data_IF_620085417416
#
_entry.id   IF_620085417416
#
_cell.length_a   1.000
_cell.length_b   1.000
_cell.length_c   1.000
_cell.angle_alpha   90.00
_cell.angle_beta   90.00
_cell.angle_gamma   90.00
#
_symmetry.space_group_name_H-M   'P 1'
#
loop_
_entity.id
_entity.type
_entity.pdbx_description
1 polymer ?
#
# COMPACT_ATOMS: atom_id res chain seq x y z
N UNK A 1 -6.26 -15.98 -4.33
CA UNK A 1 -6.03 -14.97 -4.19
C UNK A 1 -4.34 -15.31 -4.12
N UNK A 2 -3.31 -13.97 -4.63
CA UNK A 2 -1.89 -14.14 -4.21
C UNK A 2 -1.91 -12.99 -3.41
N UNK A 3 -0.87 -12.83 -2.34
CA UNK A 3 -0.82 -11.53 -1.30
C UNK A 3 1.14 -11.82 -0.92
N UNK A 4 1.38 -10.97 -0.43
CA UNK A 4 2.67 -10.51 0.21
C UNK A 4 2.65 -11.49 1.42
N UNK A 5 4.10 -11.63 2.22
CA UNK A 5 3.85 -12.53 3.64
C UNK A 5 3.19 -11.42 4.52
N UNK A 6 3.02 -12.11 5.59
CA UNK A 6 2.63 -11.07 7.31
C UNK A 6 3.64 -9.72 7.93
N UNK A 7 4.74 -10.58 7.57
CA UNK A 7 5.83 -9.81 7.94
C UNK A 7 5.82 -8.52 7.08
N UNK A 8 5.27 -8.38 6.05
CA UNK A 8 5.53 -6.91 5.24
C UNK A 8 4.38 -5.69 5.67
N UNK A 9 5.08 -4.64 6.13
CA UNK A 9 5.07 -3.37 6.40
C UNK A 9 3.39 -3.20 6.20
N UNK A 10 3.09 -3.11 5.16
CA UNK A 10 2.09 -2.76 4.26
C UNK A 10 0.61 -3.63 4.84
N UNK A 11 1.06 -4.82 5.22
CA UNK A 11 0.29 -6.00 4.91
C UNK A 11 -0.48 -5.83 6.66
N UNK A 12 0.92 -5.74 7.27
CA UNK A 12 0.61 -5.38 8.88
C UNK A 12 -0.36 -4.12 8.81
N UNK A 13 -0.40 -2.75 8.30
CA UNK A 13 -0.76 -1.34 8.16
C UNK A 13 -2.54 -1.67 7.80
N UNK A 14 -2.32 -2.32 6.75
CA UNK A 14 -3.91 -3.05 6.24
C UNK A 14 -4.60 -3.39 7.22
N UNK A 15 -3.82 -5.24 8.09
CA UNK A 15 -4.60 -5.33 8.87
C UNK A 15 -4.75 -4.39 10.21
N UNK A 16 -3.90 -3.58 10.71
CA UNK A 16 -4.33 -2.69 11.34
C UNK A 16 -6.16 -1.61 11.21
N UNK A 17 -5.42 -1.27 9.80
CA UNK A 17 -6.72 -0.76 9.22
C UNK A 17 -7.67 -1.40 9.51
N UNK A 18 -8.12 -2.61 9.39
CA UNK A 18 -8.95 -3.75 9.52
C UNK A 18 -9.64 -3.82 10.83
N UNK A 19 -8.37 -3.96 11.73
CA UNK A 19 -8.95 -3.91 12.91
C UNK A 19 -9.56 -2.93 13.50
N UNK A 20 -9.20 -1.64 13.49
CA UNK A 20 -9.59 -0.43 13.96
C UNK A 20 -11.17 -0.55 13.31
N UNK A 21 -11.77 -0.92 12.11
CA UNK A 21 -13.10 -0.61 11.75
C UNK A 21 -13.87 -1.86 12.19
N UNK A 22 -13.32 -2.91 11.83
CA UNK A 22 -13.88 -4.35 12.05
C UNK A 22 -13.90 -5.34 13.55
N UNK A 23 -12.98 -4.43 14.31
CA UNK A 23 -12.51 -4.60 15.75
C UNK A 23 -11.98 -6.07 15.51
N UNK A 24 -11.51 -6.56 16.64
CA UNK A 24 -10.66 -8.06 16.78
C UNK A 24 -11.32 -9.36 15.72
N UNK A 25 -12.92 -9.31 16.59
CA UNK A 25 -13.20 -10.61 15.74
C UNK A 25 -13.60 -10.47 13.80
N UNK A 26 -13.93 -9.29 13.67
CA UNK A 26 -14.02 -8.80 12.59
C UNK A 26 -12.83 -8.91 11.59
N UNK A 27 -11.54 -8.69 11.98
CA UNK A 27 -10.38 -8.51 11.48
C UNK A 27 -9.93 -10.21 11.25
N UNK A 28 -9.93 -10.59 12.58
CA UNK A 28 -9.80 -12.38 12.57
C UNK A 28 -10.46 -13.12 11.67
N UNK A 29 -11.79 -12.45 11.10
CA UNK A 29 -12.83 -13.52 10.31
C UNK A 29 -12.36 -12.96 8.95
N UNK A 30 -12.01 -11.91 8.72
CA UNK A 30 -11.17 -11.42 7.44
C UNK A 30 -9.73 -12.16 7.16
N UNK A 31 -8.98 -11.90 8.19
CA UNK A 31 -7.66 -12.44 7.89
C UNK A 31 -7.54 -14.07 7.41
N UNK A 32 -9.08 -14.91 8.09
CA UNK A 32 -8.95 -16.37 8.02
C UNK A 32 -9.72 -16.55 6.32
N UNK A 33 -10.50 -15.36 6.35
CA UNK A 33 -11.17 -15.62 4.90
C UNK A 33 -10.10 -15.10 3.97
N UNK A 34 -9.08 -14.37 3.92
CA UNK A 34 -8.44 -14.08 2.65
C UNK A 34 -7.22 -15.15 2.90
N UNK A 35 -6.72 -15.69 4.02
CA UNK A 35 -5.82 -16.88 4.03
C UNK A 35 -6.16 -18.27 3.68
N UNK A 36 -7.62 -18.76 3.95
CA UNK A 36 -8.23 -20.06 2.91
C UNK A 36 -7.84 -20.03 1.49
N UNK A 37 -8.26 -18.53 0.91
CA UNK A 37 -8.22 -18.58 -0.50
C UNK A 37 -6.87 -17.93 -1.01
N UNK A 38 -6.21 -18.38 -0.31
CA UNK A 38 -4.75 -18.00 -0.95
C UNK A 38 -4.79 -19.23 -1.81
N UNK A 39 -3.87 -19.34 -2.89
CA UNK A 39 -3.82 -19.87 -4.48
C UNK A 39 -2.23 -20.62 -4.26
N UNK A 40 -1.46 -19.93 -3.68
CA UNK A 40 0.10 -20.30 -2.89
C UNK A 40 0.11 -19.70 -2.12
N UNK A 41 1.73 -20.33 -1.15
CA UNK A 41 1.99 -19.62 0.04
C UNK A 41 2.90 -17.84 -0.77
N UNK A 42 2.06 -17.38 0.27
CA UNK A 42 2.60 -15.72 0.28
C UNK A 42 4.23 -15.63 0.08
N UNK A 43 4.51 -14.79 -0.87
CA UNK A 43 5.76 -14.26 -1.42
C UNK A 43 6.13 -12.91 -1.49
N UNK A 44 6.57 -12.62 -1.46
CA UNK A 44 7.94 -11.19 -0.91
C UNK A 44 7.83 -9.72 -1.60
N UNK A 45 7.19 -10.07 -2.99
CA UNK A 45 7.21 -8.82 -3.73
C UNK A 45 5.77 -8.06 -4.54
N UNK A 46 5.28 -7.30 -4.54
CA UNK A 46 3.78 -6.96 -4.95
C UNK A 46 3.78 -7.26 -6.33
N UNK A 47 5.34 -6.53 -7.06
CA UNK A 47 5.38 -6.49 -8.63
C UNK A 47 5.12 -8.28 -9.17
N UNK A 48 5.82 -9.65 -8.18
CA UNK A 48 5.08 -10.96 -8.22
C UNK A 48 3.97 -11.23 -8.38
N UNK A 49 3.55 -10.41 -7.45
CA UNK A 49 1.62 -10.92 -7.10
C UNK A 49 0.90 -10.36 -8.40
N UNK A 50 0.97 -9.46 -8.87
CA UNK A 50 0.43 -8.37 -9.86
C UNK A 50 0.77 -9.06 -10.88
N UNK A 51 1.87 -9.87 -11.28
CA UNK A 51 2.07 -10.30 -12.54
C UNK A 51 1.47 -11.69 -12.03
N UNK A 52 1.49 -12.18 -11.31
CA UNK A 52 0.69 -13.99 -11.38
C UNK A 52 -0.97 -13.65 -11.17
N UNK A 53 -1.07 -12.63 -11.23
CA UNK A 53 -3.13 -12.17 -11.35
C UNK A 53 -2.66 -12.03 -12.89
N UNK A 54 -1.79 -11.36 -13.58
CA UNK A 54 -1.78 -11.20 -15.18
C UNK A 54 -1.82 -12.35 -15.55
N UNK A 55 -0.94 -13.62 -15.21
CA UNK A 55 -0.79 -14.88 -15.98
C UNK A 55 -1.93 -16.20 -15.62
N UNK A 56 -2.64 -15.37 -14.63
CA UNK A 56 -4.14 -16.19 -14.47
C UNK A 56 -3.98 -17.67 -13.01
N UNK A 57 -2.17 -17.49 -12.54
CA UNK A 57 -2.22 -17.99 -11.51
C UNK A 57 -3.22 -17.72 -10.11
N UNK A 58 -3.87 -16.42 -9.86
CA UNK A 58 -4.28 -16.36 -8.43
C UNK A 58 -5.34 -15.51 -9.48
N UNK A 59 -6.59 -15.14 -9.13
CA UNK A 59 -7.42 -14.02 -9.70
C UNK A 59 -7.49 -12.51 -8.88
N UNK A 60 -7.16 -12.49 -7.61
CA UNK A 60 -7.09 -11.19 -6.92
C UNK A 60 -5.63 -11.09 -6.34
N UNK A 61 -5.17 -9.96 -6.39
CA UNK A 61 -3.93 -9.54 -5.45
C UNK A 61 -4.10 -8.10 -4.45
N UNK A 62 -3.55 -8.27 -3.37
CA UNK A 62 -3.41 -6.82 -2.81
C UNK A 62 -2.42 -6.22 -3.03
N UNK A 63 -1.73 -4.82 -3.64
CA UNK A 63 -0.99 -4.99 -3.69
C UNK A 63 -1.06 -2.74 -4.02
N UNK A 64 0.42 -2.12 -3.57
CA UNK A 64 0.74 -0.92 -3.52
C UNK A 64 0.31 -0.21 -4.92
N UNK A 65 -0.29 0.80 -5.13
CA UNK A 65 -0.42 1.41 -6.82
C UNK A 65 0.55 1.96 -6.91
N UNK A 66 1.69 2.12 -6.80
CA UNK A 66 3.34 2.59 -7.18
C UNK A 66 4.02 1.60 -7.71
N UNK A 67 3.69 0.15 -7.50
CA UNK A 67 3.96 -0.86 -8.07
C UNK A 67 3.33 -0.89 -9.63
N UNK A 68 2.27 -0.65 -9.11
CA UNK A 68 1.43 -0.49 -11.23
C UNK A 68 1.88 0.74 -11.60
N UNK A 69 2.40 1.72 -10.90
CA UNK A 69 3.00 2.95 -11.65
C UNK A 69 4.47 2.78 -12.43
N UNK A 70 5.56 1.43 -11.80
CA UNK A 70 6.71 1.74 -12.21
C UNK A 70 5.96 0.71 -13.48
N UNK A 71 5.31 -0.32 -13.82
CA UNK A 71 5.33 -1.16 -14.26
C UNK A 71 4.21 -0.45 -16.16
N UNK A 72 3.45 0.64 -15.64
CA UNK A 72 3.32 1.43 -16.76
C UNK A 72 4.49 2.39 -17.42
N UNK A 73 5.07 3.14 -16.26
CA UNK A 73 6.58 3.71 -16.24
C UNK A 73 7.83 2.85 -17.15
N UNK A 74 8.02 1.50 -17.37
CA UNK A 74 8.86 0.69 -17.57
C UNK A 74 8.91 1.00 -19.23
N UNK A 75 8.09 0.79 -19.91
CA UNK A 75 7.98 1.08 -21.72
C UNK A 75 8.00 -0.33 -22.07
N UNK A 76 8.44 -1.08 -21.41
CA UNK A 76 8.55 -2.68 -21.75
C UNK A 76 7.38 -3.66 -22.16
N UNK A 77 7.36 -3.83 -23.54
CA UNK A 77 6.07 -5.03 -24.43
C UNK A 77 5.62 -5.87 -22.80
N UNK A 78 6.81 -6.58 -22.30
CA UNK A 78 6.25 -7.41 -21.02
C UNK A 78 5.60 -6.92 -20.15
N UNK A 79 5.71 -5.26 -19.39
CA UNK A 79 5.01 -4.90 -18.08
C UNK A 79 4.14 -4.12 -18.87
N UNK A 80 3.34 -3.85 -20.22
CA UNK A 80 2.33 -3.36 -20.70
C UNK A 80 1.74 -4.72 -20.70
N UNK A 81 2.12 -5.89 -21.35
CA UNK A 81 1.33 -7.21 -21.71
C UNK A 81 -0.01 -7.51 -20.11
N UNK A 82 1.20 -7.03 -18.72
CA UNK A 82 0.74 -7.58 -17.46
C UNK A 82 -0.38 -6.66 -17.32
N UNK A 83 -0.17 -4.47 -17.48
CA UNK A 83 -1.23 -4.25 -17.27
C UNK A 83 -2.35 -4.38 -17.99
N UNK A 84 -2.21 -4.67 -19.27
CA UNK A 84 -3.45 -5.15 -20.29
C UNK A 84 -4.40 -6.51 -19.33
N UNK A 85 -3.70 -6.98 -19.06
CA UNK A 85 -4.23 -8.56 -18.33
C UNK A 85 -4.83 -7.88 -17.03
N UNK A 86 -4.92 -7.02 -16.45
CA UNK A 86 -5.36 -6.93 -14.97
C UNK A 86 -6.27 -5.85 -15.02
N UNK A 87 -7.01 -5.89 -13.80
CA UNK A 87 -7.95 -4.80 -13.67
C UNK A 87 -7.75 -4.47 -12.43
N UNK A 88 -7.40 -2.65 -12.32
CA UNK A 88 -6.89 -2.23 -10.89
C UNK A 88 -8.81 -1.80 -10.44
N UNK A 89 -8.70 -2.23 -8.82
CA UNK A 89 -10.05 -1.47 -7.98
C UNK A 89 -9.49 -0.84 -7.08
N UNK A 90 -10.10 0.08 -6.75
CA UNK A 90 -10.00 0.94 -5.46
C UNK A 90 -10.99 0.58 -4.45
N UNK A 91 -11.23 -0.17 -3.15
CA UNK A 91 -12.26 -0.50 -2.27
C UNK A 91 -12.26 0.25 -1.45
N UNK A 92 -13.81 -0.05 -1.03
CA UNK A 92 -14.70 0.68 -0.06
C UNK A 92 -14.86 1.85 -0.49
N UNK A 93 -15.05 2.32 -1.63
CA UNK A 93 -15.42 3.71 -2.26
C UNK A 93 -16.63 4.00 -2.13
N UNK A 94 -17.59 3.11 -1.77
CA UNK A 94 -19.15 3.28 -0.85
C UNK A 94 -19.08 3.70 0.42
N UNK A 95 -17.73 4.08 1.05
CA UNK A 95 -18.37 3.82 2.47
C UNK A 95 -17.00 4.27 2.99
N UNK A 96 -15.93 3.81 3.72
CA UNK A 96 -14.68 4.38 4.25
C UNK A 96 -13.25 5.00 3.28
N UNK A 97 -13.63 4.70 2.25
CA UNK A 97 -12.58 4.81 1.41
C UNK A 97 -11.04 3.42 1.39
N UNK A 98 -10.75 3.63 0.44
CA UNK A 98 -9.41 2.98 0.34
C UNK A 98 -8.11 3.12 1.36
N UNK A 99 -7.75 1.76 1.90
CA UNK A 99 -6.84 2.03 2.93
C UNK A 99 -5.33 2.98 2.17
N UNK A 100 -4.70 3.59 2.37
CA UNK A 100 -3.43 4.55 2.27
C UNK A 100 -2.41 4.19 3.11
N UNK A 101 -1.28 3.98 2.59
CA UNK A 101 0.19 3.73 3.00
C UNK A 101 0.82 5.19 2.84
N UNK A 102 1.69 5.51 4.40
CA UNK A 102 2.13 7.09 4.21
C UNK A 102 3.63 6.63 4.21
N UNK A 103 4.18 7.65 3.28
CA UNK A 103 5.64 8.07 3.31
C UNK A 103 5.82 8.72 4.66
N UNK A 104 7.18 8.18 5.57
CA UNK A 104 6.98 10.00 6.76
C UNK A 104 8.59 10.33 7.12
N UNK A 105 8.62 11.10 7.44
CA UNK A 105 9.75 11.86 7.98
C UNK A 105 9.86 12.06 9.17
N UNK A 106 11.16 12.33 9.92
CA UNK A 106 10.73 12.70 11.34
C UNK A 106 12.44 13.34 12.05
N UNK A 107 12.45 14.73 12.49
CA UNK A 107 13.92 14.39 13.04
C UNK A 107 14.55 13.82 14.48
N UNK A 108 15.20 13.17 14.30
CA UNK A 108 15.76 12.75 15.41
C UNK A 108 16.22 13.86 16.69
N UNK A 109 16.02 13.23 18.04
CA UNK A 109 16.25 14.01 19.10
C UNK A 109 17.62 14.50 19.17
N UNK A 110 18.79 13.87 18.75
CA UNK A 110 20.11 13.95 18.70
C UNK A 110 20.67 14.84 17.50
N UNK A 111 19.55 15.44 16.74
CA UNK A 111 20.63 15.80 15.17
C UNK A 111 21.11 16.86 15.75
N UNK A 112 22.34 16.95 15.05
CA UNK A 112 23.04 18.09 14.77
C UNK A 112 22.67 19.20 14.25
N UNK A 113 22.00 19.33 13.34
CA UNK A 113 21.54 20.45 12.47
C UNK A 113 19.91 20.22 12.16
N UNK A 114 19.14 19.99 13.38
CA UNK A 114 18.17 20.37 13.74
C UNK A 114 16.72 21.31 12.92
N UNK A 115 17.80 22.50 12.85
CA UNK A 115 16.74 23.54 12.20
C UNK A 115 16.72 23.07 9.96
N UNK A 116 17.91 22.86 9.84
CA UNK A 116 17.83 22.54 8.54
C UNK A 116 16.95 20.93 8.05
N UNK A 117 17.45 20.35 9.35
CA UNK A 117 16.49 18.93 9.31
C UNK A 117 15.16 19.45 9.22
N UNK A 118 14.87 20.18 9.91
CA UNK A 118 13.20 20.82 9.88
C UNK A 118 12.67 21.65 8.49
N UNK A 119 13.64 22.28 7.69
CA UNK A 119 13.68 23.06 6.43
C UNK A 119 13.24 21.84 5.36
N UNK A 120 14.07 20.99 5.62
CA UNK A 120 14.35 19.86 4.76
C UNK A 120 12.86 19.04 5.16
N UNK A 121 12.24 18.80 5.76
CA UNK A 121 11.10 18.25 6.11
C UNK A 121 9.91 18.72 5.17
N UNK A 122 9.77 20.48 5.91
CA UNK A 122 9.39 21.66 5.20
C UNK A 122 9.42 21.16 3.37
N UNK A 123 10.04 21.59 3.25
CA UNK A 123 10.93 21.34 1.61
C UNK A 123 9.99 20.10 1.13
N UNK A 124 9.88 19.12 2.05
CA UNK A 124 9.65 17.74 1.22
C UNK A 124 7.69 17.72 0.91
N UNK A 125 7.34 18.81 1.41
CA UNK A 125 6.00 19.00 2.10
C UNK A 125 5.47 19.98 0.28
N UNK A 126 6.72 20.67 -0.28
CA UNK A 126 6.34 21.43 -1.29
C UNK A 126 5.97 20.79 -2.37
N UNK A 127 4.85 21.96 -3.37
CA UNK A 127 4.91 21.43 -4.56
C UNK A 127 5.77 20.85 -5.69
N UNK A 128 6.67 21.30 -5.45
CA UNK A 128 8.21 21.05 -6.19
C UNK A 128 8.60 19.17 -6.27
N UNK A 129 9.01 18.88 -4.16
CA UNK A 129 8.93 17.82 -4.17
C UNK A 129 8.01 16.63 -4.46
N UNK A 130 6.69 17.25 -3.60
CA UNK A 130 5.49 16.34 -4.16
C UNK A 130 5.50 15.84 -5.69
N UNK A 131 5.74 16.50 -6.25
CA UNK A 131 6.29 16.14 -8.14
C UNK A 131 7.19 15.33 -7.82
N UNK A 132 8.49 15.39 -7.59
CA UNK A 132 9.12 14.20 -7.43
C UNK A 132 8.94 13.19 -6.74
N UNK A 133 8.31 12.95 -6.03
CA UNK A 133 7.90 11.93 -5.26
C UNK A 133 6.66 10.69 -6.77
N UNK A 134 5.75 11.29 -7.08
CA UNK A 134 5.05 11.42 -7.80
C UNK A 134 5.70 10.74 -9.06
N UNK A 135 6.34 11.41 -9.88
CA UNK A 135 6.90 11.37 -11.33
C UNK A 135 7.89 10.30 -11.01
N UNK A 136 8.82 10.18 -9.80
CA UNK A 136 10.01 9.37 -9.67
C UNK A 136 9.87 7.83 -9.10
N UNK A 137 8.73 8.34 -8.03
CA UNK A 137 8.69 6.77 -7.32
C UNK A 137 7.02 6.39 -7.83
N UNK A 138 6.24 7.12 -8.55
CA UNK A 138 5.11 6.43 -8.66
C UNK A 138 3.84 6.64 -7.40
N UNK A 139 4.34 7.45 -6.60
CA UNK A 139 3.35 7.38 -5.54
C UNK A 139 2.52 8.71 -5.63
N UNK A 140 1.05 8.73 -5.11
CA UNK A 140 0.54 9.90 -4.61
C UNK A 140 1.07 10.83 -3.97
N UNK A 141 1.06 12.11 -4.57
CA UNK A 141 1.17 13.23 -3.45
C UNK A 141 0.63 13.71 -2.45
N UNK A 142 0.82 13.74 -1.05
CA UNK A 142 0.36 14.20 -0.13
C UNK A 142 -0.33 15.59 -0.05
N UNK A 143 -0.08 16.30 -1.23
CA UNK A 143 -0.21 17.92 -1.62
C UNK A 143 -0.58 17.81 -3.35
N UNK A 144 -1.33 18.21 -3.42
CA UNK A 144 -1.66 18.36 -5.06
C UNK A 144 -2.13 17.35 -5.66
N UNK A 145 -2.01 17.05 -6.88
CA UNK A 145 -2.82 16.25 -7.63
C UNK A 145 -1.60 15.14 -8.27
N UNK A 146 -2.12 14.18 -8.77
CA UNK A 146 -1.24 13.48 -9.32
C UNK A 146 -0.49 13.41 -10.39
N UNK A 147 0.93 13.59 -10.68
CA UNK A 147 1.02 12.99 -12.18
C UNK A 147 1.70 12.17 -12.28
N UNK A 148 2.15 11.79 -13.88
CA UNK A 148 2.80 11.22 -14.09
C UNK A 148 1.88 9.80 -14.32
N UNK A 149 2.94 8.11 -14.15
CA UNK A 149 1.94 7.66 -14.45
C UNK A 149 0.91 7.00 -13.28
N UNK A 150 1.18 7.40 -12.62
CA UNK A 150 0.39 6.83 -11.19
C UNK A 150 -1.21 7.86 -11.85
N UNK A 151 -1.19 9.13 -12.20
CA UNK A 151 -2.55 9.67 -12.70
C UNK A 151 -3.31 8.85 -13.73
N UNK A 152 -2.91 7.86 -14.43
CA UNK A 152 -3.48 7.48 -15.12
C UNK A 152 -4.76 6.32 -14.52
N UNK A 153 -4.50 6.12 -13.04
CA UNK A 153 -5.03 5.18 -12.00
C UNK A 153 -6.34 6.17 -11.38
N UNK A 154 -6.54 7.26 -12.41
CA UNK A 154 -7.94 7.82 -11.20
C UNK A 154 -7.90 8.25 -10.30
N UNK A 155 -9.10 9.05 -9.67
CA UNK A 155 -8.69 9.41 -8.53
C UNK A 155 -9.87 8.40 -7.40
N UNK A 156 -9.30 8.51 -6.41
CA UNK A 156 -10.23 7.42 -4.80
C UNK A 156 -10.40 8.29 -3.85
N UNK A 157 -11.37 7.93 -3.21
CA UNK A 157 -11.60 8.65 -1.75
C UNK A 157 -10.39 7.39 -1.08
N UNK A 158 -9.74 8.07 -0.47
CA UNK A 158 -8.63 7.44 0.62
C UNK A 158 -9.45 7.23 1.81
N UNK A 159 -9.15 6.70 2.94
CA UNK A 159 -9.48 6.33 4.50
C UNK A 159 -8.76 7.09 5.11
N UNK A 160 -9.19 7.67 6.05
CA UNK A 160 -8.81 8.84 6.95
C UNK A 160 -8.31 8.20 8.17
N UNK A 161 -8.28 6.88 8.40
CA UNK A 161 -6.87 6.10 9.44
C UNK A 161 -6.02 7.41 9.79
N UNK A 162 -5.35 7.64 11.24
CA UNK A 162 -3.90 7.92 11.23
C UNK A 162 -3.04 7.00 10.95
N UNK A 163 -2.30 7.28 10.84
CA UNK A 163 -0.86 6.46 10.72
C UNK A 163 -0.31 6.53 12.15
N UNK A 164 -0.74 7.15 13.92
CA UNK A 164 -0.42 6.84 15.07
C UNK A 164 -1.90 5.78 15.51
N UNK A 165 -2.64 5.98 14.80
CA UNK A 165 -3.31 4.20 15.04
C UNK A 165 -3.55 2.98 14.56
N UNK A 166 -2.44 3.34 13.21
CA UNK A 166 -1.99 2.10 12.49
C UNK A 166 -0.92 1.37 13.49
N UNK A 167 -0.21 2.55 14.00
CA UNK A 167 1.47 2.33 14.59
C UNK A 167 0.53 1.57 16.19
N UNK A 168 -0.23 1.76 16.53
CA UNK A 168 -0.58 1.41 18.01
C UNK A 168 -1.33 -0.08 17.87
N UNK A 169 -1.63 -0.44 16.52
CA UNK A 169 -2.53 -1.78 16.29
C UNK A 169 -1.33 -2.65 15.97
N UNK A 170 -0.38 -2.57 15.57
CA UNK A 170 0.26 -3.01 14.79
C UNK A 170 0.61 -4.48 15.45
N UNK A 171 1.25 -4.41 16.75
CA UNK A 171 0.89 -6.00 17.31
C UNK A 171 0.05 -6.05 17.43
N UNK A 172 -1.17 -6.36 17.99
CA UNK A 172 -2.19 -7.13 17.54
C UNK A 172 -2.34 -7.37 15.85
N UNK A 173 -2.46 -6.57 15.33
CA UNK A 173 -2.41 -6.93 13.46
C UNK A 173 -1.87 -8.22 13.51
N UNK A 174 0.05 -8.23 13.90
CA UNK A 174 0.61 -9.52 13.90
C UNK A 174 0.41 -10.56 14.18
N UNK A 175 -0.05 -10.77 15.58
CA UNK A 175 -0.83 -11.81 16.12
C UNK A 175 -1.77 -11.82 15.19
N UNK A 176 -3.00 -11.29 14.69
CA UNK A 176 -4.43 -12.08 13.69
C UNK A 176 -3.48 -12.46 12.36
N UNK A 177 -2.76 -12.54 11.90
CA UNK A 177 -2.10 -13.26 10.92
C UNK A 177 -1.33 -14.19 11.84
N UNK A 178 -0.82 -14.72 12.48
CA UNK A 178 -0.52 -16.05 12.30
C UNK A 178 -1.53 -16.92 13.13
N UNK A 179 -2.97 -16.44 13.70
CA UNK A 179 -3.72 -16.74 14.24
C UNK A 179 -4.57 -17.46 12.87
N UNK A 180 -4.78 -16.64 11.99
CA UNK A 180 -5.36 -16.91 10.59
C UNK A 180 -4.03 -17.85 9.77
N UNK A 181 -2.77 -18.01 10.34
CA UNK A 181 -1.81 -19.36 9.23
C UNK A 181 -1.73 -18.00 7.88
N UNK A 182 -1.70 -16.94 8.33
CA UNK A 182 -0.90 -16.35 7.19
C UNK A 182 0.27 -15.71 7.34
N UNK A 183 1.65 -16.25 6.59
CA UNK A 183 2.95 -16.65 6.90
C UNK A 183 4.05 -15.47 6.05
#
# INVERSE_FOLDING_TARGET
VCMRSSGNIYNISLMASVLEVAGAEGAANWAKGVASNFARDPQSNDTGQIRAVASGECKVSIANTYYIGRLLASGKPEDKAVIDGIRIVFPNQSDRGTHVNISGAGVVASAPNKENAIKFIEYLTSDEAQRIFAEGNNEYPVIGEATGPISTLGSFNEDQISASILGVRQKEAVELFDQAGWL
#
